data_IF_106698056737
#
_entry.id   IF_106698056737
#
_cell.length_a   1.000
_cell.length_b   1.000
_cell.length_c   1.000
_cell.angle_alpha   90.00
_cell.angle_beta   90.00
_cell.angle_gamma   90.00
#
_symmetry.space_group_name_H-M   'P 1'
#
loop_
_entity.id
_entity.type
_entity.pdbx_description
1 polymer ?
#
# COMPACT_ATOMS: atom_id res chain seq x y z
N UNK A 1 4.82 26.13 -35.28
CA UNK A 1 4.88 26.47 -33.76
C UNK A 1 3.66 27.19 -32.77
N UNK A 2 2.61 27.72 -33.97
CA UNK A 2 1.42 28.47 -33.43
C UNK A 2 0.41 27.67 -33.72
N UNK A 3 0.28 27.13 -35.19
CA UNK A 3 -1.00 26.34 -35.51
C UNK A 3 -0.54 24.97 -34.35
N UNK A 4 0.20 24.49 -33.96
CA UNK A 4 0.51 22.97 -33.18
C UNK A 4 0.06 23.42 -32.09
N UNK A 5 -0.30 24.64 -31.70
CA UNK A 5 -0.08 24.76 -30.42
C UNK A 5 -1.85 25.30 -30.13
N UNK A 6 -2.53 25.79 -30.88
CA UNK A 6 -3.88 26.01 -31.09
C UNK A 6 -4.07 24.81 -31.39
N UNK A 7 -4.05 23.84 -32.35
CA UNK A 7 -4.66 22.52 -32.14
C UNK A 7 -4.69 21.96 -31.03
N UNK A 8 -3.34 21.59 -30.36
CA UNK A 8 -3.37 20.81 -29.12
C UNK A 8 -4.24 21.75 -27.45
N UNK A 9 -4.69 23.15 -27.70
CA UNK A 9 -5.08 23.70 -27.00
C UNK A 9 -7.08 23.57 -27.46
N UNK A 10 -7.11 23.42 -28.33
CA UNK A 10 -8.36 22.46 -29.13
C UNK A 10 -8.79 21.33 -28.65
N UNK A 11 -7.91 20.80 -28.43
CA UNK A 11 -7.52 19.44 -28.23
C UNK A 11 -8.18 19.27 -26.36
N UNK A 12 -7.29 19.75 -26.21
CA UNK A 12 -7.39 20.09 -24.33
C UNK A 12 -9.00 20.27 -23.92
N UNK A 13 -9.69 21.81 -25.06
CA UNK A 13 -10.78 22.22 -24.58
C UNK A 13 -11.70 21.12 -24.71
N UNK A 14 -11.79 20.51 -25.87
CA UNK A 14 -12.41 19.44 -25.89
C UNK A 14 -12.93 17.84 -25.11
N UNK A 15 -11.40 18.09 -24.87
CA UNK A 15 -11.25 17.01 -23.47
C UNK A 15 -12.36 17.21 -21.27
N UNK A 16 -11.54 18.86 -21.76
CA UNK A 16 -12.45 20.05 -20.66
C UNK A 16 -14.13 19.80 -20.66
N UNK A 17 -14.44 19.06 -21.71
CA UNK A 17 -16.00 19.94 -21.95
C UNK A 17 -16.78 18.41 -21.63
N UNK A 18 -15.93 17.03 -21.69
CA UNK A 18 -16.10 15.77 -21.31
C UNK A 18 -16.89 16.11 -19.83
N UNK A 19 -17.53 14.84 -19.40
CA UNK A 19 -17.86 14.87 -18.14
C UNK A 19 -16.60 13.80 -17.52
N UNK A 20 -16.45 13.97 -16.00
CA UNK A 20 -15.25 13.40 -15.23
C UNK A 20 -15.12 12.16 -15.69
N UNK A 21 -16.08 10.98 -15.34
CA UNK A 21 -16.16 9.48 -15.54
C UNK A 21 -15.63 9.53 -16.96
N UNK A 22 -16.12 10.15 -18.30
CA UNK A 22 -15.30 9.81 -19.07
C UNK A 22 -13.67 10.31 -19.87
N UNK A 23 -13.45 11.69 -18.79
CA UNK A 23 -12.02 12.48 -18.76
C UNK A 23 -11.34 11.44 -17.97
N UNK A 24 -11.46 10.61 -17.10
CA UNK A 24 -11.06 9.51 -16.39
C UNK A 24 -10.13 8.35 -17.20
N UNK A 25 -10.75 8.03 -18.15
CA UNK A 25 -10.77 6.87 -19.05
C UNK A 25 -9.64 7.55 -20.62
N UNK A 26 -9.94 9.20 -20.76
CA UNK A 26 -9.43 9.73 -22.33
C UNK A 26 -8.27 10.67 -21.68
N UNK A 27 -6.82 10.34 -22.54
CA UNK A 27 -5.79 10.79 -22.09
C UNK A 27 -5.44 11.22 -23.74
N UNK A 28 -4.14 11.60 -23.85
CA UNK A 28 -3.22 12.18 -25.28
C UNK A 28 -1.98 11.70 -25.23
N UNK A 29 -1.64 10.60 -26.18
CA UNK A 29 -0.31 9.62 -26.22
C UNK A 29 0.34 10.91 -26.97
N UNK A 30 1.88 10.36 -26.26
CA UNK A 30 3.02 11.70 -26.71
C UNK A 30 3.97 10.59 -27.56
N UNK A 31 5.00 11.47 -28.66
CA UNK A 31 5.89 10.85 -29.28
C UNK A 31 7.26 10.98 -27.88
N UNK A 32 8.36 10.46 -28.64
CA UNK A 32 9.72 10.69 -27.24
C UNK A 32 10.30 12.05 -27.48
N UNK A 33 9.39 13.02 -28.74
CA UNK A 33 10.22 14.58 -28.40
C UNK A 33 8.83 15.65 -27.58
N UNK A 34 7.96 14.34 -26.88
CA UNK A 34 6.14 15.05 -26.19
C UNK A 34 5.15 16.11 -26.90
N UNK A 35 5.38 15.70 -28.28
CA UNK A 35 4.05 16.24 -28.93
C UNK A 35 3.14 15.19 -28.88
N UNK A 36 1.59 15.80 -28.81
CA UNK A 36 0.55 14.86 -28.86
C UNK A 36 0.42 14.69 -30.47
N UNK A 37 0.53 13.23 -30.30
CA UNK A 37 0.17 12.14 -31.56
C UNK A 37 -1.70 11.84 -31.68
N UNK A 38 -2.12 11.92 -30.58
CA UNK A 38 -3.50 10.89 -30.91
C UNK A 38 -4.23 11.67 -29.39
N UNK A 39 -5.67 11.62 -29.08
CA UNK A 39 -6.70 10.91 -28.25
C UNK A 39 -6.73 9.64 -27.88
N UNK A 40 -6.44 9.05 -27.04
CA UNK A 40 -6.36 7.28 -26.46
C UNK A 40 -7.77 6.92 -25.26
N UNK A 41 -8.51 6.27 -25.44
CA UNK A 41 -8.90 5.69 -24.40
C UNK A 41 -7.80 4.47 -23.47
N UNK A 42 -7.15 4.92 -22.44
CA UNK A 42 -6.37 4.52 -21.45
C UNK A 42 -6.96 2.85 -21.01
N UNK A 43 -7.95 2.42 -21.26
CA UNK A 43 -8.67 0.76 -21.12
C UNK A 43 -7.43 0.08 -22.45
N UNK A 44 -7.60 0.86 -23.66
CA UNK A 44 -7.14 0.26 -24.57
C UNK A 44 -5.52 0.71 -24.84
N UNK A 45 -4.64 1.03 -23.68
CA UNK A 45 -3.52 0.68 -24.05
C UNK A 45 -2.83 -0.32 -24.41
N UNK A 46 -1.94 -0.43 -25.35
CA UNK A 46 -1.12 -1.51 -25.69
C UNK A 46 0.05 -1.65 -24.99
N UNK A 47 0.84 -2.71 -24.84
CA UNK A 47 1.97 -3.12 -24.59
C UNK A 47 3.27 -2.25 -24.51
N UNK A 48 3.70 -2.16 -25.67
CA UNK A 48 4.38 -1.20 -26.49
C UNK A 48 4.29 0.07 -25.96
N UNK A 49 2.95 0.86 -26.01
CA UNK A 49 2.33 1.95 -25.86
C UNK A 49 2.95 2.14 -24.09
N UNK A 50 2.34 0.79 -22.92
CA UNK A 50 2.42 1.12 -21.67
C UNK A 50 4.26 1.07 -21.16
N UNK A 51 4.83 0.24 -22.33
CA UNK A 51 6.56 0.97 -22.16
C UNK A 51 7.07 1.84 -22.43
N UNK A 52 6.83 2.01 -23.58
CA UNK A 52 7.31 3.40 -23.78
C UNK A 52 6.93 4.76 -23.35
N UNK A 53 5.76 4.55 -22.74
CA UNK A 53 5.04 5.80 -21.45
C UNK A 53 6.18 5.34 -20.31
N UNK A 54 6.28 4.47 -19.58
CA UNK A 54 7.35 4.71 -18.65
C UNK A 54 8.94 4.69 -18.95
N UNK A 55 9.42 4.13 -20.58
CA UNK A 55 10.27 4.59 -20.78
C UNK A 55 10.62 6.22 -20.88
N UNK A 56 9.51 6.75 -20.80
CA UNK A 56 9.68 8.54 -21.17
C UNK A 56 9.47 9.69 -19.81
N UNK A 57 8.72 8.26 -18.63
CA UNK A 57 8.75 9.17 -17.54
C UNK A 57 9.92 8.56 -16.51
N UNK A 58 10.50 7.59 -16.45
CA UNK A 58 11.77 7.46 -15.85
C UNK A 58 12.52 6.39 -16.67
N UNK A 59 13.49 6.90 -17.30
CA UNK A 59 14.44 7.00 -18.57
C UNK A 59 15.57 5.70 -17.75
N UNK A 60 16.10 5.94 -16.18
CA UNK A 60 17.16 5.86 -15.73
C UNK A 60 16.69 5.64 -14.16
N UNK A 61 16.27 4.62 -13.62
CA UNK A 61 15.29 4.16 -12.42
C UNK A 61 16.04 4.68 -11.45
N UNK A 62 17.37 5.06 -11.08
CA UNK A 62 18.43 5.80 -9.90
C UNK A 62 18.34 6.95 -10.07
N UNK A 63 18.56 7.40 -11.24
CA UNK A 63 18.10 9.11 -11.12
C UNK A 63 17.04 10.04 -11.54
N UNK A 64 16.03 9.07 -12.04
CA UNK A 64 14.55 10.13 -12.81
C UNK A 64 13.86 9.73 -12.23
N UNK A 65 13.92 8.38 -10.66
CA UNK A 65 12.54 8.23 -10.37
C UNK A 65 12.02 9.39 -9.27
N UNK A 66 13.19 9.87 -8.65
CA UNK A 66 13.37 11.07 -7.19
C UNK A 66 12.38 11.93 -8.50
N UNK A 67 12.84 12.52 -9.31
CA UNK A 67 12.09 13.43 -10.32
C UNK A 67 10.59 13.45 -10.40
N UNK A 68 10.48 11.95 -11.03
CA UNK A 68 9.22 11.73 -11.18
C UNK A 68 7.69 11.76 -10.22
N UNK A 69 8.69 11.12 -8.91
CA UNK A 69 7.74 11.23 -7.78
C UNK A 69 7.46 12.66 -7.55
N UNK A 70 8.50 13.53 -7.19
CA UNK A 70 8.24 15.28 -7.34
C UNK A 70 7.22 15.46 -8.14
N UNK A 71 7.44 15.40 -9.48
CA UNK A 71 6.00 15.50 -10.57
C UNK A 71 4.79 15.38 -9.75
N UNK A 72 4.81 14.04 -10.05
CA UNK A 72 3.41 13.66 -9.43
C UNK A 72 3.15 14.11 -8.17
N UNK A 73 3.86 14.51 -7.10
CA UNK A 73 3.65 15.28 -5.57
C UNK A 73 2.75 16.82 -6.51
N UNK A 74 4.08 17.45 -6.99
CA UNK A 74 3.47 18.62 -7.34
C UNK A 74 2.37 18.68 -8.06
N UNK A 75 2.15 18.01 -8.95
CA UNK A 75 0.44 17.50 -9.57
C UNK A 75 -0.33 17.63 -8.49
N UNK A 76 -0.89 16.75 -7.29
CA UNK A 76 -1.41 16.95 -6.45
C UNK A 76 -1.44 18.47 -5.68
N UNK A 77 -0.34 19.12 -5.54
CA UNK A 77 0.14 20.12 -4.62
C UNK A 77 -0.87 21.60 -5.12
N UNK A 78 -0.31 20.87 -6.88
CA UNK A 78 -0.64 22.29 -7.27
C UNK A 78 -2.87 22.77 -7.41
N UNK A 79 -3.07 21.50 -7.10
CA UNK A 79 -4.78 21.91 -6.91
C UNK A 79 -4.93 21.90 -5.59
N UNK A 80 -4.34 21.55 -4.63
CA UNK A 80 -4.67 21.82 -2.98
C UNK A 80 -4.98 20.21 -2.81
N UNK A 81 -4.26 19.51 -3.20
CA UNK A 81 -4.49 17.73 -3.02
C UNK A 81 -3.47 17.42 -2.10
N UNK A 82 -3.63 17.51 -0.69
CA UNK A 82 -2.72 16.79 0.02
C UNK A 82 -2.38 15.06 0.04
N UNK A 83 -1.72 14.64 -0.30
CA UNK A 83 -1.84 13.19 0.08
C UNK A 83 -2.03 12.55 1.19
N UNK A 84 -2.84 11.36 1.66
CA UNK A 84 -2.99 10.98 2.94
C UNK A 84 -2.04 10.58 4.01
N UNK A 85 -1.01 11.21 4.65
CA UNK A 85 -0.02 10.67 5.67
C UNK A 85 -0.60 10.13 6.96
N UNK A 86 -0.31 9.17 7.47
CA UNK A 86 -0.35 8.05 8.47
C UNK A 86 0.28 8.43 9.86
N UNK A 87 0.30 8.88 10.88
CA UNK A 87 0.93 8.61 12.12
C UNK A 87 0.28 7.78 13.19
N UNK A 88 1.54 6.82 13.10
CA UNK A 88 1.31 5.97 14.02
C UNK A 88 1.22 5.98 15.86
N UNK A 89 0.60 5.68 16.63
CA UNK A 89 1.03 6.24 18.08
C UNK A 89 0.68 4.72 18.90
N UNK A 90 1.30 4.59 19.82
CA UNK A 90 0.97 3.72 20.37
C UNK A 90 1.46 3.96 22.06
N UNK A 91 0.52 3.32 23.13
CA UNK A 91 0.35 3.94 24.38
C UNK A 91 0.14 2.90 25.36
N UNK A 92 1.07 2.68 26.27
CA UNK A 92 1.14 1.87 27.17
C UNK A 92 0.65 0.04 26.67
N UNK A 93 1.55 0.17 25.32
CA UNK A 93 1.02 -1.28 25.04
C UNK A 93 1.90 -2.66 25.83
N UNK A 94 1.01 -3.65 25.66
CA UNK A 94 1.50 -4.29 26.85
C UNK A 94 1.30 -6.31 25.78
N UNK A 95 1.82 -6.87 25.59
CA UNK A 95 1.94 -8.05 24.97
C UNK A 95 2.31 -9.08 25.48
N UNK A 96 1.55 -10.40 26.07
CA UNK A 96 1.68 -11.30 26.87
C UNK A 96 0.93 -12.42 25.96
N UNK A 97 2.20 -13.60 26.12
CA UNK A 97 1.62 -14.95 25.83
C UNK A 97 1.39 -15.82 26.79
N UNK A 98 -0.05 -16.60 26.94
CA UNK A 98 0.20 -17.95 27.77
C UNK A 98 1.04 -18.69 27.82
N UNK A 99 1.75 -19.32 28.30
CA UNK A 99 2.88 -20.40 28.06
C UNK A 99 2.37 -21.31 29.44
N UNK A 100 2.63 -22.81 28.72
CA UNK A 100 2.71 -23.61 29.76
C UNK A 100 3.71 -23.90 30.90
N UNK A 101 4.38 -23.46 32.01
CA UNK A 101 5.34 -23.27 32.95
C UNK A 101 5.75 -24.76 32.99
N UNK A 102 7.77 -24.49 33.12
CA UNK A 102 8.52 -25.85 33.40
C UNK A 102 8.86 -26.37 32.19
N UNK A 103 9.20 -28.17 32.13
CA UNK A 103 9.83 -28.57 31.13
C UNK A 103 8.36 -28.79 29.85
N UNK A 104 7.62 -28.21 30.45
CA UNK A 104 6.45 -28.24 28.95
C UNK A 104 6.58 -27.37 27.72
N UNK A 105 7.32 -26.17 28.08
CA UNK A 105 7.58 -25.04 27.63
C UNK A 105 8.07 -25.20 26.12
N UNK A 106 8.56 -26.58 26.05
CA UNK A 106 9.18 -26.63 24.47
C UNK A 106 8.01 -28.09 23.90
N UNK A 107 7.07 -27.73 22.85
CA UNK A 107 6.31 -28.98 21.96
C UNK A 107 6.67 -29.87 21.55
N UNK A 108 6.84 -30.58 22.38
CA UNK A 108 6.96 -32.42 22.23
C UNK A 108 5.67 -32.89 21.64
N UNK A 109 6.05 -34.00 20.76
CA UNK A 109 4.35 -35.18 20.70
C UNK A 109 3.79 -35.37 22.05
N UNK A 110 4.52 -35.64 22.52
CA UNK A 110 3.85 -35.85 24.30
C UNK A 110 3.37 -34.85 25.11
N UNK A 111 3.97 -33.65 25.10
CA UNK A 111 3.51 -32.39 25.64
C UNK A 111 2.44 -31.66 24.88
N UNK A 112 1.90 -32.06 23.79
CA UNK A 112 1.10 -31.24 22.94
C UNK A 112 0.06 -32.22 23.34
N UNK A 113 -0.25 -33.41 23.16
CA UNK A 113 -0.97 -34.68 24.17
C UNK A 113 -1.67 -34.46 25.09
N UNK A 114 -0.90 -34.51 26.59
CA UNK A 114 -0.97 -34.27 27.54
C UNK A 114 -1.80 -32.68 27.58
N UNK A 115 -1.15 -31.60 26.84
CA UNK A 115 -1.86 -30.33 27.19
C UNK A 115 -3.22 -29.81 26.28
N UNK A 116 -3.42 -31.24 25.56
CA UNK A 116 -5.28 -31.48 24.71
C UNK A 116 -6.17 -31.96 25.85
N UNK A 117 -5.15 -33.06 26.23
CA UNK A 117 -6.36 -33.61 27.45
C UNK A 117 -6.84 -32.95 28.55
N UNK A 118 -5.38 -31.99 28.80
CA UNK A 118 -5.84 -31.34 30.16
C UNK A 118 -6.38 -29.76 30.28
N UNK A 119 -6.79 -29.27 28.36
CA UNK A 119 -7.93 -28.39 28.32
C UNK A 119 -9.10 -28.77 28.24
N UNK A 120 -9.31 -30.49 28.12
CA UNK A 120 -10.73 -30.70 27.96
C UNK A 120 -11.01 -31.05 29.35
N UNK A 121 -10.24 -31.48 30.31
CA UNK A 121 -10.51 -31.58 31.54
C UNK A 121 -10.33 -30.42 32.29
N UNK A 122 -9.88 -29.14 32.45
CA UNK A 122 -10.38 -28.00 32.12
C UNK A 122 -11.39 -27.05 32.50
N UNK A 123 -11.35 -27.62 30.99
CA UNK A 123 -13.14 -27.44 30.51
C UNK A 123 -14.55 -27.83 30.79
N UNK A 124 -14.03 -29.26 31.47
CA UNK A 124 -15.33 -29.69 32.27
C UNK A 124 -14.92 -29.40 33.88
N UNK A 125 -13.96 -28.47 34.37
CA UNK A 125 -13.52 -28.08 35.68
C UNK A 125 -12.87 -28.75 36.80
N UNK A 126 -12.79 -30.29 36.32
CA UNK A 126 -11.90 -31.10 36.69
C UNK A 126 -10.35 -30.70 37.14
N UNK A 127 -9.50 -29.90 36.54
CA UNK A 127 -8.06 -29.72 36.58
C UNK A 127 -8.08 -27.96 36.56
N UNK A 128 -7.34 -27.34 37.10
CA UNK A 128 -6.56 -25.66 36.79
C UNK A 128 -5.53 -25.93 36.35
N UNK A 129 -6.03 -24.87 35.17
CA UNK A 129 -4.92 -24.52 33.99
C UNK A 129 -3.50 -24.23 34.57
N UNK A 130 -2.55 -24.68 34.25
CA UNK A 130 -1.47 -24.52 34.35
C UNK A 130 -0.36 -23.41 33.69
N UNK A 131 -1.33 -22.46 32.92
CA UNK A 131 -0.82 -21.62 31.95
C UNK A 131 -0.40 -20.43 32.87
N UNK A 132 0.70 -19.60 32.60
CA UNK A 132 0.83 -18.36 32.89
C UNK A 132 1.66 -17.52 31.93
N UNK A 133 1.08 -16.19 31.89
CA UNK A 133 1.11 -14.87 31.17
C UNK A 133 3.00 -14.42 31.15
N UNK A 134 3.60 -15.11 29.95
CA UNK A 134 4.71 -14.45 29.76
C UNK A 134 4.76 -13.06 29.25
N UNK A 135 5.71 -12.15 29.70
CA UNK A 135 5.27 -10.56 28.91
C UNK A 135 6.39 -10.38 28.07
N UNK A 136 6.10 -10.45 26.68
CA UNK A 136 6.71 -10.06 25.31
C UNK A 136 7.39 -8.30 25.52
N UNK A 137 5.95 -8.09 25.51
CA UNK A 137 5.98 -6.51 25.43
C UNK A 137 5.30 -5.94 26.94
N UNK A 138 6.15 -4.97 27.40
CA UNK A 138 6.07 -4.03 29.17
C UNK A 138 5.65 -2.31 28.44
N UNK A 139 4.85 -1.77 28.51
CA UNK A 139 4.32 -0.85 28.92
C UNK A 139 4.79 0.39 27.93
N UNK A 140 5.01 0.32 26.75
CA UNK A 140 5.50 0.40 25.52
C UNK A 140 4.83 1.40 25.07
N UNK A 141 5.45 2.74 24.89
CA UNK A 141 4.96 3.96 24.23
C UNK A 141 5.83 4.93 23.58
N UNK A 142 4.97 5.06 22.11
CA UNK A 142 5.74 6.13 21.32
C UNK A 142 5.10 6.24 19.93
N UNK A 143 5.56 7.15 19.31
CA UNK A 143 4.95 8.00 17.97
C UNK A 143 5.91 7.45 16.23
N UNK A 144 5.30 7.14 15.86
CA UNK A 144 5.87 7.09 14.04
C UNK A 144 5.50 8.23 13.96
N UNK A 145 6.13 8.93 13.12
CA UNK A 145 5.88 10.13 12.15
C UNK A 145 5.88 9.97 10.77
N UNK A 146 4.84 10.43 10.06
CA UNK A 146 5.28 10.14 8.47
C UNK A 146 6.23 10.89 8.14
N UNK A 147 6.64 10.33 6.64
CA UNK A 147 7.97 11.31 6.25
C UNK A 147 9.08 10.41 6.69
N UNK A 148 9.17 9.92 7.52
CA UNK A 148 10.49 9.89 8.22
C UNK A 148 10.73 7.84 8.19
N UNK A 149 11.92 7.21 8.15
CA UNK A 149 12.34 6.16 8.74
C UNK A 149 12.99 5.90 9.90
N UNK A 150 12.08 4.94 10.67
CA UNK A 150 12.40 4.26 12.05
C UNK A 150 12.88 3.34 11.90
N UNK A 151 14.31 3.05 12.33
CA UNK A 151 15.00 2.03 12.89
C UNK A 151 14.66 1.92 14.29
N UNK A 152 14.17 -0.16 14.32
CA UNK A 152 14.01 -0.45 15.73
C UNK A 152 14.98 -1.45 15.71
N UNK A 153 15.86 -1.16 16.85
CA UNK A 153 17.47 -2.32 17.44
C UNK A 153 17.13 -2.82 18.34
N UNK A 154 17.43 -4.16 18.52
CA UNK A 154 17.54 -4.82 20.15
C UNK A 154 17.97 -5.94 19.72
N UNK A 155 18.65 -6.64 20.79
CA UNK A 155 18.65 -8.32 20.77
C UNK A 155 17.98 -9.25 20.37
N UNK A 156 18.21 -10.21 19.95
CA UNK A 156 17.51 -11.42 19.68
C UNK A 156 16.21 -11.41 21.41
N UNK A 157 15.23 -11.99 20.76
CA UNK A 157 13.88 -12.45 21.72
C UNK A 157 13.70 -10.62 22.22
N UNK A 158 13.91 -9.57 21.95
CA UNK A 158 13.41 -8.40 22.61
C UNK A 158 12.15 -7.99 21.93
N UNK A 159 11.43 -8.99 21.33
CA UNK A 159 9.95 -8.38 21.28
C UNK A 159 9.80 -7.68 19.87
N UNK A 160 10.87 -7.31 19.33
CA UNK A 160 10.73 -6.34 17.32
C UNK A 160 9.77 -6.52 16.63
N UNK A 161 9.80 -8.60 16.24
CA UNK A 161 8.54 -8.63 15.27
C UNK A 161 7.45 -8.65 15.86
N UNK A 162 7.22 -8.84 17.82
CA UNK A 162 5.81 -8.79 17.87
C UNK A 162 5.09 -7.61 18.35
N UNK A 163 6.43 -6.22 18.87
CA UNK A 163 5.83 -4.64 18.44
C UNK A 163 5.22 -4.66 16.67
N UNK A 164 6.39 -4.89 15.84
CA UNK A 164 5.78 -4.95 14.17
C UNK A 164 4.73 -5.50 14.03
N UNK A 165 4.39 -6.34 14.47
CA UNK A 165 3.14 -7.53 14.31
C UNK A 165 1.64 -6.18 15.28
N UNK A 166 2.13 -5.89 16.24
CA UNK A 166 1.00 -5.25 16.92
C UNK A 166 0.93 -4.03 16.40
N UNK A 167 1.38 -3.08 15.98
CA UNK A 167 1.49 -2.24 15.53
C UNK A 167 1.05 -1.99 14.02
N UNK A 168 1.09 -3.24 13.27
CA UNK A 168 0.22 -3.43 12.06
C UNK A 168 -1.48 -4.30 12.01
N UNK A 169 -1.47 -4.30 12.76
CA UNK A 169 -2.64 -5.41 13.48
C UNK A 169 -2.58 -6.85 12.55
N UNK A 170 -1.42 -7.16 13.20
CA UNK A 170 -0.96 -8.81 12.26
C UNK A 170 -0.56 -9.65 13.52
N UNK A 171 -0.86 -8.89 14.59
CA UNK A 171 -0.52 -10.07 15.87
C UNK A 171 -1.54 -11.31 16.10
N UNK A 172 -0.41 -12.57 16.39
CA UNK A 172 -1.63 -13.59 16.83
C UNK A 172 -2.75 -12.97 17.71
N UNK A 173 -4.09 -13.67 17.60
CA UNK A 173 -5.44 -13.81 18.60
C UNK A 173 -5.15 -13.95 19.64
N UNK A 174 -4.00 -15.07 19.42
CA UNK A 174 -3.96 -15.82 20.93
C UNK A 174 -3.17 -15.47 22.19
N UNK A 175 -2.49 -13.72 21.53
CA UNK A 175 -2.17 -12.70 22.87
C UNK A 175 -2.40 -12.20 22.96
N UNK A 176 -2.77 -12.00 24.78
CA UNK A 176 -3.25 -10.64 25.22
C UNK A 176 -2.60 -9.89 24.95
N UNK A 177 -3.19 -8.65 24.46
CA UNK A 177 -2.75 -7.49 24.12
C UNK A 177 -3.76 -6.36 25.03
N UNK A 178 -3.40 -5.40 25.92
CA UNK A 178 -3.73 -4.14 26.42
C UNK A 178 -2.79 -2.66 26.00
N UNK A 179 -3.48 -1.48 26.66
CA UNK A 179 -2.71 -0.92 25.97
C UNK A 179 -3.57 0.19 24.49
N UNK A 180 -3.11 0.82 23.79
CA UNK A 180 -3.44 1.50 22.99
C UNK A 180 -2.44 1.92 21.95
N UNK A 181 -3.28 1.06 20.16
CA UNK A 181 -2.56 1.81 19.01
C UNK A 181 -3.45 2.68 18.30
N UNK A 182 -3.44 3.67 17.88
CA UNK A 182 -4.03 4.38 17.34
C UNK A 182 -3.14 4.76 15.74
N UNK A 183 -4.02 5.01 14.86
CA UNK A 183 -3.40 5.75 13.42
C UNK A 183 -4.37 7.11 13.11
N UNK A 184 -3.61 8.14 13.17
CA UNK A 184 -4.37 9.45 13.00
C UNK A 184 -4.98 9.70 14.16
N UNK A 185 -5.16 8.71 15.37
CA UNK A 185 -6.14 9.01 16.15
C UNK A 185 -7.28 8.36 16.25
N UNK A 186 -7.38 7.65 15.38
CA UNK A 186 -8.52 6.65 15.41
C UNK A 186 -7.61 4.76 15.76
N UNK A 187 -8.60 4.01 16.85
CA UNK A 187 -8.28 2.78 17.20
C UNK A 187 -8.56 2.26 16.03
N UNK A 188 -7.38 0.88 16.38
CA UNK A 188 -7.33 -0.56 15.46
C UNK A 188 -8.61 -0.89 15.13
N UNK A 189 -9.79 -0.77 15.98
CA UNK A 189 -11.01 -1.62 15.83
C UNK A 189 -12.08 -0.89 14.64
N UNK A 190 -11.65 0.52 14.43
CA UNK A 190 -12.65 1.59 14.27
C UNK A 190 -12.46 1.40 11.97
N UNK A 191 -11.20 0.60 11.94
CA UNK A 191 -11.09 0.65 10.34
C UNK A 191 -10.22 -0.95 10.40
N UNK A 192 -9.65 -1.32 9.12
CA UNK A 192 -8.94 -2.30 8.95
C UNK A 192 -7.43 -1.94 8.97
N UNK A 193 -6.79 -1.98 9.87
CA UNK A 193 -5.23 -1.91 9.76
C UNK A 193 -4.56 -2.22 9.15
N UNK A 194 -4.49 -3.52 8.25
CA UNK A 194 -4.00 -4.30 7.32
C UNK A 194 -4.50 -3.43 5.63
N UNK A 195 -5.27 -2.53 5.80
CA UNK A 195 -5.69 -2.00 4.25
C UNK A 195 -4.39 0.03 4.80
N UNK A 196 -4.12 -0.15 5.96
CA UNK A 196 -3.23 1.08 5.95
C UNK A 196 -2.11 0.55 6.03
N UNK A 197 -1.72 -0.23 6.57
CA UNK A 197 -0.22 -1.07 6.78
C UNK A 197 0.22 -1.79 5.67
N UNK A 198 1.13 -2.26 5.86
CA UNK A 198 1.83 -3.24 5.27
C UNK A 198 3.02 -3.64 6.39
N UNK A 199 3.01 -5.10 6.63
CA UNK A 199 4.34 -5.76 7.04
C UNK A 199 4.75 -7.01 6.35
N UNK A 200 5.91 -6.22 6.03
CA UNK A 200 6.82 -7.34 5.56
C UNK A 200 7.49 -8.62 6.38
N UNK A 201 7.44 -9.63 6.53
CA UNK A 201 7.82 -10.73 7.15
C UNK A 201 9.22 -11.03 7.01
N UNK A 202 9.94 -12.01 7.70
CA UNK A 202 11.59 -12.27 7.24
C UNK A 202 11.85 -13.24 6.28
N UNK A 203 10.14 -14.35 6.11
CA UNK A 203 10.44 -15.07 4.96
C UNK A 203 9.56 -14.71 4.00
N UNK A 204 10.08 -14.59 2.48
CA UNK A 204 9.09 -14.61 1.51
C UNK A 204 8.29 -15.65 0.93
N UNK A 205 6.86 -15.08 1.34
CA UNK A 205 6.50 -16.50 0.71
C UNK A 205 5.52 -16.64 -1.04
N UNK A 206 6.58 -16.74 -1.64
CA UNK A 206 5.75 -16.97 -3.42
C UNK A 206 5.52 -18.37 -3.74
N UNK A 207 4.83 -18.21 -4.84
CA UNK A 207 4.44 -19.20 -5.59
C UNK A 207 6.04 -19.55 -6.85
N UNK A 208 6.51 -21.12 -6.40
CA UNK A 208 7.51 -21.08 -6.98
C UNK A 208 7.83 -21.60 -8.76
N UNK A 209 6.61 -21.60 -9.35
CA UNK A 209 6.19 -21.62 -10.58
C UNK A 209 5.86 -20.39 -11.31
N UNK A 210 5.93 -19.29 -10.62
CA UNK A 210 5.47 -18.02 -11.01
C UNK A 210 6.59 -17.26 -11.54
N UNK A 211 7.08 -16.24 -12.43
CA UNK A 211 7.78 -15.67 -12.70
C UNK A 211 7.83 -14.50 -11.55
N UNK A 212 8.64 -13.66 -11.98
CA UNK A 212 8.74 -11.88 -10.57
C UNK A 212 7.48 -10.94 -11.24
N UNK A 213 7.50 -11.13 -12.76
CA UNK A 213 6.30 -10.54 -13.65
C UNK A 213 4.76 -11.42 -12.96
N UNK A 214 4.70 -12.55 -13.49
CA UNK A 214 3.43 -13.08 -13.33
C UNK A 214 3.12 -12.91 -11.52
N UNK A 215 4.08 -13.12 -11.07
CA UNK A 215 3.77 -12.26 -9.33
C UNK A 215 3.15 -11.34 -8.55
N UNK A 216 3.70 -10.14 -9.69
CA UNK A 216 3.32 -8.85 -9.19
C UNK A 216 2.27 -8.30 -10.33
N UNK A 217 1.93 -9.03 -11.50
CA UNK A 217 0.65 -9.00 -12.17
C UNK A 217 -0.87 -9.74 -11.34
N UNK A 218 -0.20 -10.66 -10.67
CA UNK A 218 -1.46 -11.47 -9.42
C UNK A 218 -1.62 -10.71 -8.24
N UNK A 219 -0.28 -10.29 -7.48
CA UNK A 219 -0.80 -8.80 -6.76
C UNK A 219 -1.34 -7.90 -6.72
N UNK A 220 -1.21 -7.45 -7.95
CA UNK A 220 -1.73 -5.92 -8.51
C UNK A 220 -3.23 -5.90 -8.84
N UNK A 221 -3.77 -7.27 -9.02
CA UNK A 221 -5.06 -8.05 -9.24
C UNK A 221 -5.68 -8.47 -8.38
N UNK A 222 -5.03 -8.80 -7.10
CA UNK A 222 -5.55 -8.63 -5.75
C UNK A 222 -5.95 -7.45 -5.53
N UNK A 223 -5.13 -6.72 -5.72
CA UNK A 223 -5.34 -5.52 -4.36
C UNK A 223 -6.12 -4.58 -4.97
N UNK A 224 -6.21 -4.61 -6.90
CA UNK A 224 -7.48 -3.67 -7.33
C UNK A 224 -6.64 -2.03 -7.47
N UNK A 225 -7.80 -1.50 -7.57
CA UNK A 225 -7.30 -0.03 -7.87
C UNK A 225 -7.42 0.91 -6.66
N UNK A 226 -8.18 0.40 -5.35
CA UNK A 226 -7.94 0.71 -4.53
C UNK A 226 -8.66 2.27 -4.20
N UNK A 227 -8.25 3.43 -3.11
CA UNK A 227 -9.08 4.53 -3.09
C UNK A 227 -8.20 5.24 -4.81
N UNK A 228 -7.37 4.79 -4.93
CA UNK A 228 -6.84 5.73 -6.53
C UNK A 228 -8.10 6.31 -7.56
N UNK A 229 -8.73 5.08 -8.01
CA UNK A 229 -9.91 6.15 -8.64
C UNK A 229 -10.59 7.31 -8.09
N UNK A 230 -10.98 7.04 -6.84
CA UNK A 230 -11.92 8.40 -5.83
C UNK A 230 -10.73 9.61 -5.60
N UNK A 231 -9.55 9.06 -5.60
CA UNK A 231 -8.03 10.60 -5.70
C UNK A 231 -8.28 10.97 -7.06
N UNK A 232 -8.37 10.17 -8.31
CA UNK A 232 -8.13 10.76 -9.38
C UNK A 232 -9.25 11.31 -10.23
N UNK A 233 -10.55 11.09 -10.10
CA UNK A 233 -11.86 11.84 -9.45
C UNK A 233 -12.01 12.96 -9.17
N UNK A 234 -11.70 13.20 -7.74
CA UNK A 234 -11.24 14.71 -7.10
C UNK A 234 -9.92 15.62 -7.52
N UNK A 235 -8.50 14.96 -8.33
CA UNK A 235 -7.71 15.30 -8.74
C UNK A 235 -8.19 16.22 -10.12
N UNK A 236 -9.26 15.41 -10.93
CA UNK A 236 -9.58 15.80 -12.34
C UNK A 236 -10.21 16.95 -12.29
N UNK A 237 -11.43 16.65 -10.91
CA UNK A 237 -12.27 18.14 -10.92
C UNK A 237 -11.69 19.06 -10.08
N UNK A 238 -10.67 19.18 -9.63
CA UNK A 238 -9.84 20.85 -8.75
C UNK A 238 -8.93 21.12 -10.48
N UNK A 239 -8.77 20.00 -10.67
CA UNK A 239 -7.89 20.60 -12.06
C UNK A 239 -8.34 21.55 -13.01
N UNK A 240 -9.87 21.03 -13.29
CA UNK A 240 -10.69 21.48 -14.38
C UNK A 240 -10.95 23.17 -13.52
N UNK A 241 -11.60 23.42 -12.07
CA UNK A 241 -11.51 24.56 -11.54
C UNK A 241 -10.73 25.18 -11.58
N UNK A 242 -9.40 24.73 -11.19
CA UNK A 242 -8.38 25.64 -11.51
C UNK A 242 -7.27 26.33 -13.07
N UNK A 243 -8.21 25.84 -14.00
CA UNK A 243 -7.78 25.54 -15.63
C UNK A 243 -6.31 24.82 -15.35
N UNK A 244 -6.25 24.06 -14.55
CA UNK A 244 -4.23 23.73 -14.86
C UNK A 244 -4.44 22.26 -15.62
N UNK A 245 -3.38 22.27 -16.84
CA UNK A 245 -3.28 21.54 -17.11
C UNK A 245 -2.10 20.54 -16.76
N UNK A 246 -1.92 19.30 -16.78
CA UNK A 246 -1.58 17.92 -16.16
C UNK A 246 -0.04 17.50 -17.69
N UNK A 247 1.04 17.20 -16.85
CA UNK A 247 1.81 16.95 -17.63
C UNK A 247 1.13 15.82 -18.22
N UNK A 248 1.41 15.13 -20.03
CA UNK A 248 0.49 14.31 -20.70
C UNK A 248 1.16 12.92 -20.22
N UNK A 249 2.15 12.68 -20.52
CA UNK A 249 2.88 10.98 -19.75
C UNK A 249 2.14 10.77 -18.13
N UNK A 250 2.90 11.79 -17.22
CA UNK A 250 1.76 11.51 -16.01
C UNK A 250 0.36 11.68 -15.63
N UNK A 251 -0.35 11.78 -16.48
CA UNK A 251 -1.43 12.04 -17.27
C UNK A 251 -2.27 10.68 -17.89
N UNK A 252 -1.53 10.18 -18.34
CA UNK A 252 -1.95 8.70 -18.77
C UNK A 252 -1.32 7.96 -17.83
N UNK A 253 -0.40 7.81 -17.14
CA UNK A 253 0.14 7.01 -15.93
C UNK A 253 -0.80 6.89 -14.89
N UNK A 254 -1.29 7.80 -14.17
CA UNK A 254 -2.39 8.20 -13.25
C UNK A 254 -3.67 7.44 -13.71
N UNK A 255 -3.66 8.09 -14.80
CA UNK A 255 -5.20 6.75 -15.62
C UNK A 255 -5.34 6.08 -15.33
N UNK A 256 -4.09 5.26 -15.59
CA UNK A 256 -4.03 3.59 -16.33
C UNK A 256 -3.89 2.73 -14.59
N UNK A 257 -3.38 3.21 -13.69
CA UNK A 257 -2.95 2.61 -12.06
C UNK A 257 -4.30 2.66 -11.96
N UNK A 258 -5.54 3.80 -12.12
CA UNK A 258 -6.80 4.20 -11.38
C UNK A 258 -7.76 3.45 -11.82
N UNK A 259 -7.62 2.87 -13.20
CA UNK A 259 -8.87 2.37 -14.13
C UNK A 259 -9.03 0.67 -13.78
N UNK A 260 -9.98 0.09 -13.24
CA UNK A 260 -9.98 -1.77 -13.52
C UNK A 260 -9.97 -1.79 -15.15
N UNK A 261 -9.87 -3.10 -15.01
CA UNK A 261 -9.66 -3.81 -15.87
C UNK A 261 -8.70 -3.63 -16.77
N UNK A 262 -7.07 -3.33 -16.31
CA UNK A 262 -6.39 -3.32 -17.50
C UNK A 262 -5.80 -4.20 -18.16
N UNK A 263 -5.59 -4.43 -19.17
CA UNK A 263 -5.52 -5.81 -19.93
C UNK A 263 -3.53 -5.75 -19.73
N UNK A 264 -3.03 -4.45 -19.25
CA UNK A 264 -1.87 -4.33 -19.78
C UNK A 264 -1.40 -3.30 -18.01
N UNK A 265 -0.93 -4.32 -16.89
CA UNK A 265 -0.62 -3.24 -15.57
C UNK A 265 0.57 -2.56 -15.94
N UNK A 266 0.77 -1.27 -16.84
CA UNK A 266 1.67 -0.10 -16.40
C UNK A 266 2.25 -0.29 -14.85
N UNK A 267 1.57 -0.12 -14.01
CA UNK A 267 2.42 -0.29 -12.50
C UNK A 267 2.83 -1.47 -12.43
N UNK A 268 2.96 -2.46 -12.30
CA UNK A 268 3.84 -3.60 -12.99
C UNK A 268 4.70 -3.27 -13.60
N UNK A 269 4.85 -2.94 -15.27
CA UNK A 269 5.98 -1.79 -15.55
C UNK A 269 6.92 -1.49 -15.05
N UNK A 270 5.81 -0.07 -14.54
CA UNK A 270 7.00 0.91 -13.70
C UNK A 270 7.80 -0.38 -12.35
N UNK A 271 7.36 -1.12 -11.64
CA UNK A 271 8.18 -1.79 -10.56
C UNK A 271 9.36 -2.79 -10.95
N UNK A 272 8.87 -3.54 -12.07
CA UNK A 272 9.71 -4.40 -12.61
C UNK A 272 10.54 -3.59 -13.08
N UNK A 273 11.31 -2.08 -13.54
CA UNK A 273 12.05 -1.50 -14.12
C UNK A 273 13.14 -0.89 -13.10
#
# INVERSE_FOLDING_TARGET
>A
SREVDDEETLMWAALEKLPTNVRMRRGFLTDEKGNIIREIDVKNLGLEEGRNLIERLVKNPVEDNEKFLLKLKDRFQRVGLNLPTIEVRFENLNVNAEVYAGGRALPTIYNFLVNVVEDFFSRIRIVSSQKKAFPILRDVTGIIKPGRMTLLLGPPCSGKTTLLLALSGKLDPRLEVSGKVTYNGHEMNEFVPQRSSAYISQHDVHIPEMTVRETLEFSARCQGVGPRYEMLVDLLRREKAAKVRPDTDLDIFLKAISIEDQVVSVSVDYVIK
#
